data_IF_721562571530
#
_entry.id   IF_721562571530
#
_cell.length_a   1.000
_cell.length_b   1.000
_cell.length_c   1.000
_cell.angle_alpha   90.00
_cell.angle_beta   90.00
_cell.angle_gamma   90.00
#
_symmetry.space_group_name_H-M   'P 1'
#
loop_
_entity.id
_entity.type
_entity.pdbx_description
1 polymer ?
#
# COMPACT_ATOMS: atom_id res chain seq x y z
N UNK A 1 -15.20 -7.08 6.50
CA UNK A 1 -14.76 -7.18 4.91
C UNK A 1 -13.06 -6.35 5.07
N UNK A 2 -12.48 -6.97 3.92
CA UNK A 2 -11.26 -6.66 4.11
C UNK A 2 -10.88 -5.43 3.32
N UNK A 3 -10.87 -4.76 3.18
CA UNK A 3 -10.89 -3.42 1.70
C UNK A 3 -9.80 -3.75 0.95
N UNK A 4 -8.77 -3.92 1.92
CA UNK A 4 -7.26 -3.72 0.94
C UNK A 4 -7.14 -5.25 -0.29
N UNK A 5 -8.22 -6.06 -0.11
CA UNK A 5 -8.43 -7.15 -0.61
C UNK A 5 -9.38 -7.37 -1.75
N UNK A 6 -10.35 -6.64 -1.90
CA UNK A 6 -11.56 -6.18 -2.51
C UNK A 6 -10.76 -5.06 -3.25
N UNK A 7 -10.56 -4.06 -2.91
CA UNK A 7 -9.67 -3.08 -4.06
C UNK A 7 -9.04 -3.70 -4.78
N UNK A 8 -7.72 -4.56 -4.63
CA UNK A 8 -6.79 -5.27 -5.02
C UNK A 8 -7.50 -5.95 -6.23
N UNK A 9 -8.56 -6.89 -5.76
CA UNK A 9 -8.94 -8.03 -7.03
C UNK A 9 -10.08 -7.27 -7.70
N UNK A 10 -10.47 -6.46 -7.35
CA UNK A 10 -11.47 -5.87 -8.61
C UNK A 10 -10.68 -4.70 -9.33
N UNK A 11 -9.72 -4.04 -8.97
CA UNK A 11 -8.44 -3.72 -9.90
C UNK A 11 -7.82 -4.36 -10.65
N UNK A 12 -7.50 -5.59 -9.92
CA UNK A 12 -6.73 -6.53 -11.00
C UNK A 12 -7.28 -6.66 -12.41
N UNK A 13 -8.43 -6.84 -12.41
CA UNK A 13 -9.58 -7.74 -13.27
C UNK A 13 -9.80 -6.32 -14.25
N UNK A 14 -9.32 -5.49 -14.25
CA UNK A 14 -9.39 -3.58 -14.59
C UNK A 14 -8.27 -3.20 -15.24
N UNK A 15 -6.71 -3.07 -14.53
CA UNK A 15 -5.76 -2.81 -14.89
C UNK A 15 -4.68 -3.83 -15.20
N UNK A 16 -3.80 -3.25 -16.11
CA UNK A 16 -2.62 -4.06 -16.26
C UNK A 16 -1.41 -4.41 -15.35
N UNK A 17 -1.15 -3.82 -14.36
CA UNK A 17 -0.84 -3.53 -13.14
C UNK A 17 -1.28 -3.58 -12.20
N UNK A 18 -1.01 -4.32 -10.99
CA UNK A 18 -1.23 -3.97 -9.62
C UNK A 18 -0.09 -4.32 -8.65
N UNK A 19 0.06 -3.46 -7.69
CA UNK A 19 0.96 -4.14 -7.12
C UNK A 19 0.48 -4.00 -6.18
N UNK A 20 0.85 -5.19 -4.64
CA UNK A 20 -0.04 -4.81 -3.12
C UNK A 20 1.42 -5.44 -2.59
N UNK A 21 1.60 -4.90 -1.64
CA UNK A 21 2.45 -4.65 -0.51
C UNK A 21 1.81 -5.56 0.94
N UNK A 22 2.43 -6.75 0.96
CA UNK A 22 2.11 -7.33 2.27
C UNK A 22 3.19 -8.15 3.15
N UNK A 23 3.35 -8.03 4.30
CA UNK A 23 4.46 -8.80 5.39
C UNK A 23 4.26 -10.39 5.24
N UNK A 24 3.50 -10.56 4.85
CA UNK A 24 3.23 -12.02 4.56
C UNK A 24 3.24 -12.70 3.24
N UNK A 25 3.41 -11.46 2.40
CA UNK A 25 3.38 -12.05 0.90
C UNK A 25 2.10 -12.88 0.13
N UNK A 26 1.25 -12.92 0.71
CA UNK A 26 -0.27 -13.32 0.44
C UNK A 26 -0.83 -11.96 0.35
N UNK A 27 -1.50 -12.52 -1.08
CA UNK A 27 -1.86 -11.44 -1.74
C UNK A 27 -3.06 -11.55 -3.02
N UNK A 28 -3.96 -10.99 -3.44
CA UNK A 28 -5.18 -11.50 -4.41
C UNK A 28 -4.49 -11.66 -5.78
N UNK A 29 -5.23 -12.89 -6.36
CA UNK A 29 -4.79 -13.29 -7.50
C UNK A 29 -4.93 -11.84 -8.48
N UNK A 30 -4.48 -12.02 -9.70
CA UNK A 30 -4.09 -11.05 -10.44
C UNK A 30 -3.52 -9.79 -9.75
N UNK A 31 -2.43 -9.84 -8.99
CA UNK A 31 -1.81 -9.07 -8.06
C UNK A 31 -0.24 -9.28 -8.01
N UNK A 32 0.82 -8.64 -8.14
CA UNK A 32 1.96 -8.78 -8.24
C UNK A 32 2.71 -8.09 -6.62
N UNK A 33 2.65 -9.58 -5.92
CA UNK A 33 3.09 -9.09 -4.44
C UNK A 33 4.49 -9.02 -4.42
N UNK A 34 4.63 -7.70 -3.59
CA UNK A 34 6.19 -7.59 -2.96
C UNK A 34 6.26 -7.75 -1.35
N UNK A 35 6.66 -8.77 -0.56
CA UNK A 35 6.63 -8.74 0.43
C UNK A 35 7.85 -7.36 0.85
N UNK A 36 7.41 -6.77 2.84
CA UNK A 36 7.91 -6.14 3.00
C UNK A 36 6.97 -5.36 4.26
N UNK A 37 7.76 -4.29 4.76
CA UNK A 37 7.55 -3.66 5.69
C UNK A 37 7.22 -1.55 4.81
N UNK A 38 5.78 -1.80 5.18
CA UNK A 38 4.99 -0.55 4.49
C UNK A 38 5.65 0.92 5.46
N UNK A 39 5.77 0.76 6.83
CA UNK A 39 6.43 1.87 7.39
C UNK A 39 7.82 2.32 7.16
N UNK A 40 8.58 1.31 6.42
CA UNK A 40 10.07 1.09 5.95
C UNK A 40 9.96 2.79 4.49
N UNK A 41 10.25 3.70 4.79
CA UNK A 41 10.21 4.78 4.02
C UNK A 41 11.27 4.43 2.73
N UNK A 42 12.30 3.52 2.39
CA UNK A 42 13.27 2.88 1.98
C UNK A 42 12.40 1.99 0.76
N UNK A 43 11.80 0.79 1.62
CA UNK A 43 11.15 0.11 0.66
C UNK A 43 9.81 0.23 0.63
N UNK A 44 9.18 1.65 0.92
CA UNK A 44 8.15 2.20 0.30
C UNK A 44 8.76 2.87 -1.22
N UNK A 45 9.75 3.45 -1.29
CA UNK A 45 10.36 4.26 -2.05
C UNK A 45 10.32 3.41 -3.17
N UNK A 46 11.13 1.93 -3.43
CA UNK A 46 11.22 0.98 -4.10
C UNK A 46 10.34 0.59 -4.66
N UNK A 47 9.12 0.38 -3.54
CA UNK A 47 8.30 -0.57 -3.85
C UNK A 47 7.02 -0.10 -5.36
N UNK A 48 7.13 1.40 -4.63
CA UNK A 48 6.44 2.57 -5.39
C UNK A 48 6.88 2.92 -6.84
N UNK A 49 7.76 2.90 -7.01
CA UNK A 49 8.93 3.39 -8.09
C UNK A 49 8.00 3.13 -8.88
N UNK A 50 7.86 4.21 -9.97
CA UNK A 50 7.27 4.14 -11.76
C UNK A 50 5.63 3.16 -11.35
N UNK A 51 4.82 3.96 -10.04
CA UNK A 51 3.46 3.27 -9.97
C UNK A 51 2.83 5.34 -10.32
N UNK A 52 1.52 4.75 -11.05
CA UNK A 52 0.90 6.16 -11.15
C UNK A 52 -0.35 6.61 -10.12
N UNK A 53 -0.37 5.51 -9.10
CA UNK A 53 -1.16 6.02 -8.19
C UNK A 53 -0.34 4.86 -7.08
N UNK A 54 -0.32 5.34 -5.81
CA UNK A 54 -0.69 5.01 -4.47
C UNK A 54 -1.76 4.51 -3.95
N UNK A 55 -2.79 3.46 -2.92
CA UNK A 55 -3.56 3.40 -2.32
C UNK A 55 -3.42 2.63 -0.76
N UNK A 56 -3.17 3.78 -0.34
CA UNK A 56 -3.32 3.46 1.46
C UNK A 56 -4.37 2.52 1.82
N UNK A 57 -4.46 1.27 2.15
CA UNK A 57 -5.57 0.71 2.67
C UNK A 57 -5.39 -0.12 4.29
N UNK A 58 -3.98 0.64 5.27
CA UNK A 58 -3.98 -0.01 6.05
C UNK A 58 -4.78 0.36 7.79
N UNK A 59 -5.60 -1.05 7.94
CA UNK A 59 -6.13 -1.14 8.98
C UNK A 59 -5.82 -1.41 10.56
N UNK A 60 -6.28 -1.73 11.59
CA UNK A 60 -5.71 -1.73 12.96
C UNK A 60 -4.91 -3.29 13.09
N UNK A 61 -3.49 -3.15 13.43
CA UNK A 61 -2.56 -4.13 13.59
C UNK A 61 -2.40 -4.41 14.38
N UNK A 62 -2.48 -5.88 15.50
CA UNK A 62 -2.01 -6.13 16.45
C UNK A 62 -1.03 -6.01 16.80
N UNK A 63 -0.73 -5.96 17.94
CA UNK A 63 0.59 -4.87 18.08
C UNK A 63 2.00 -3.89 18.13
N UNK A 64 0.90 -3.05 17.06
CA UNK A 64 1.31 -1.90 16.69
C UNK A 64 0.95 -0.86 17.19
N UNK A 65 1.34 0.06 17.59
CA UNK A 65 1.18 1.76 18.07
C UNK A 65 0.56 2.48 16.76
N UNK A 66 -0.53 2.66 16.01
CA UNK A 66 -0.83 3.99 15.22
C UNK A 66 -0.60 3.20 13.84
N UNK A 67 -0.44 2.35 13.42
CA UNK A 67 0.36 1.73 12.32
C UNK A 67 -0.17 2.30 10.95
N UNK A 68 -1.56 2.62 11.06
CA UNK A 68 -1.92 3.99 10.02
C UNK A 68 -0.73 5.16 9.77
N UNK A 69 -1.02 5.77 10.95
CA UNK A 69 0.00 6.84 11.26
C UNK A 69 1.74 6.76 10.53
N UNK A 70 2.14 5.94 10.76
CA UNK A 70 3.22 5.14 10.59
C UNK A 70 3.54 4.62 8.91
N UNK A 71 2.97 4.23 8.57
CA UNK A 71 2.78 3.98 6.93
C UNK A 71 2.25 5.25 5.58
N UNK A 72 1.56 5.89 6.28
CA UNK A 72 1.05 6.75 5.76
C UNK A 72 2.08 8.48 5.55
N UNK A 73 3.08 8.41 6.73
CA UNK A 73 4.03 8.93 6.71
C UNK A 73 5.40 8.76 6.12
N UNK A 74 5.26 7.32 5.86
CA UNK A 74 6.22 6.75 4.94
C UNK A 74 6.51 7.03 3.54
N UNK A 75 4.92 6.92 3.36
CA UNK A 75 4.68 6.74 1.73
C UNK A 75 4.61 8.23 1.52
N UNK A 76 4.29 9.62 2.59
CA UNK A 76 4.21 10.83 2.27
C UNK A 76 6.12 11.23 2.00
N UNK A 77 7.08 10.35 2.86
CA UNK A 77 8.59 10.71 2.45
C UNK A 77 8.58 10.59 1.76
N UNK A 78 8.42 9.05 0.94
CA UNK A 78 8.85 8.61 -0.42
C UNK A 78 8.40 9.31 -1.72
N UNK A 79 6.99 10.21 -1.44
CA UNK A 79 6.16 10.35 -2.85
C UNK A 79 7.13 10.90 -3.88
N UNK A 80 7.89 11.84 -3.12
CA UNK A 80 9.15 12.65 -4.51
C UNK A 80 10.50 11.96 -5.15
N UNK A 81 10.58 11.02 -4.10
CA UNK A 81 11.63 10.05 -4.31
C UNK A 81 11.43 8.72 -5.51
N UNK A 82 9.86 8.68 -4.86
CA UNK A 82 9.39 7.11 -6.12
C UNK A 82 8.59 7.97 -7.53
N UNK A 83 9.10 9.00 -7.77
CA UNK A 83 8.19 10.26 -8.52
C UNK A 83 6.30 9.74 -8.48
N UNK A 84 5.58 10.05 -7.21
CA UNK A 84 4.52 9.93 -7.36
C UNK A 84 3.46 11.10 -7.38
N UNK A 85 2.53 11.05 -7.72
CA UNK A 85 1.59 11.74 -8.25
C UNK A 85 0.33 11.98 -7.65
N UNK A 86 -0.16 10.64 -7.26
CA UNK A 86 -1.61 10.30 -6.61
C UNK A 86 -1.34 9.40 -5.81
N UNK A 87 -1.70 10.31 -4.40
CA UNK A 87 -2.01 9.17 -3.09
C UNK A 87 -3.75 9.01 -2.67
N UNK A 88 -3.66 8.23 -2.66
CA UNK A 88 -5.37 8.05 -1.72
C UNK A 88 -4.96 7.19 -0.46
N UNK A 89 -5.48 7.92 0.14
CA UNK A 89 -5.42 7.34 1.88
C UNK A 89 -7.01 6.94 2.54
N UNK A 90 -7.10 5.88 2.67
CA UNK A 90 -8.38 5.21 3.28
C UNK A 90 -7.87 5.31 4.63
N UNK A 91 -8.78 6.61 5.13
CA UNK A 91 -9.01 6.93 6.74
C UNK A 91 -10.70 6.25 7.21
N UNK A 92 -10.36 5.71 8.46
CA UNK A 92 -11.43 5.81 9.54
C UNK A 92 -11.37 6.24 10.57
N UNK A 93 -12.66 6.44 11.33
CA UNK A 93 -12.83 7.21 12.85
C UNK A 93 -12.64 6.26 13.46
N UNK A 94 -11.62 6.63 14.32
CA UNK A 94 -11.14 5.32 15.97
C UNK A 94 -12.06 5.56 16.43
#
# INVERSE_FOLDING_TARGET
MNVSRTLARDTAAQLTKVITVSRSGLTPEGTLAIQGDTSNTVFVTEASSGSDAVVVTVGGTKGEAQPHTAVTQAVIAAKHAAGLYRLVVHSHRR
#
